data_IF_578453171367
#
_entry.id   IF_578453171367
#
_cell.length_a   1.000
_cell.length_b   1.000
_cell.length_c   1.000
_cell.angle_alpha   90.00
_cell.angle_beta   90.00
_cell.angle_gamma   90.00
#
_symmetry.space_group_name_H-M   'P 1'
#
loop_
_entity.id
_entity.type
_entity.pdbx_description
1 polymer ?
#
# COMPACT_ATOMS: atom_id res chain seq x y z
N UNK A 1 -43.28 -6.69 -14.21
CA UNK A 1 -43.27 -7.22 -15.85
C UNK A 1 -41.67 -8.23 -15.26
N UNK A 2 -41.87 -9.79 -15.46
CA UNK A 2 -40.76 -10.40 -15.49
C UNK A 2 -39.90 -10.02 -16.81
N UNK A 3 -38.41 -9.74 -16.56
CA UNK A 3 -37.43 -9.96 -17.77
C UNK A 3 -37.59 -11.20 -18.25
N UNK A 4 -37.89 -11.42 -19.30
CA UNK A 4 -37.65 -12.38 -20.09
C UNK A 4 -36.06 -12.18 -20.81
N UNK A 5 -35.30 -13.94 -20.34
CA UNK A 5 -33.76 -13.65 -20.80
C UNK A 5 -33.98 -14.42 -22.19
N UNK A 6 -33.07 -13.95 -22.93
CA UNK A 6 -33.28 -14.79 -24.17
C UNK A 6 -31.68 -15.68 -24.04
N UNK A 7 -32.02 -17.17 -23.43
CA UNK A 7 -30.70 -17.91 -23.21
C UNK A 7 -29.43 -17.86 -24.55
N UNK A 8 -29.95 -17.32 -25.68
CA UNK A 8 -29.29 -17.32 -26.95
C UNK A 8 -27.91 -16.59 -26.69
N UNK A 9 -28.42 -15.30 -26.18
CA UNK A 9 -27.82 -13.65 -26.39
C UNK A 9 -27.16 -14.25 -24.86
N UNK A 10 -27.10 -14.90 -23.87
CA UNK A 10 -26.13 -14.96 -22.97
C UNK A 10 -24.37 -15.06 -23.45
N UNK A 11 -23.17 -14.62 -22.77
CA UNK A 11 -22.28 -14.95 -23.19
C UNK A 11 -21.71 -15.65 -21.97
N UNK A 12 -20.60 -16.82 -22.00
CA UNK A 12 -19.96 -16.99 -20.67
C UNK A 12 -19.51 -15.91 -19.78
N UNK A 13 -19.51 -15.74 -18.66
CA UNK A 13 -19.17 -14.86 -17.66
C UNK A 13 -17.33 -13.86 -17.88
N UNK A 14 -16.75 -15.13 -18.26
CA UNK A 14 -15.29 -14.64 -18.79
C UNK A 14 -15.22 -13.82 -19.37
N UNK A 15 -15.80 -14.18 -20.67
CA UNK A 15 -16.16 -13.50 -21.85
C UNK A 15 -16.74 -11.88 -21.82
N UNK A 16 -17.31 -11.80 -21.29
CA UNK A 16 -18.07 -10.33 -20.11
C UNK A 16 -17.15 -9.83 -19.35
N UNK A 17 -16.23 -10.48 -18.79
CA UNK A 17 -15.16 -9.62 -18.02
C UNK A 17 -14.11 -8.70 -18.83
N UNK A 18 -13.79 -9.90 -20.17
CA UNK A 18 -12.72 -9.59 -20.83
C UNK A 18 -13.28 -8.22 -21.58
N UNK A 19 -14.57 -8.45 -21.89
CA UNK A 19 -14.87 -7.06 -22.27
C UNK A 19 -14.94 -5.90 -22.07
N UNK A 20 -15.48 -5.81 -20.57
CA UNK A 20 -15.35 -5.36 -20.02
C UNK A 20 -14.11 -4.02 -19.42
N UNK A 21 -13.17 -4.98 -19.39
CA UNK A 21 -11.54 -4.90 -19.27
C UNK A 21 -10.80 -4.00 -20.26
N UNK A 22 -11.16 -4.80 -21.32
CA UNK A 22 -10.69 -3.86 -22.91
C UNK A 22 -11.52 -3.37 -23.28
N UNK A 23 -12.85 -2.89 -22.96
CA UNK A 23 -13.08 -1.75 -23.32
C UNK A 23 -13.06 -0.20 -23.00
N UNK A 24 -12.36 -0.56 -21.81
CA UNK A 24 -11.81 1.20 -21.08
C UNK A 24 -10.16 1.15 -21.39
N UNK A 25 -10.24 2.10 -22.52
CA UNK A 25 -8.84 2.52 -23.08
C UNK A 25 -8.51 3.82 -22.02
N UNK A 26 -7.33 3.37 -21.39
CA UNK A 26 -7.03 4.50 -20.30
C UNK A 26 -5.32 4.57 -20.39
N UNK A 27 -5.26 6.14 -20.51
CA UNK A 27 -3.52 6.15 -20.46
C UNK A 27 -3.24 6.43 -18.52
N UNK A 28 -2.89 5.74 -18.05
CA UNK A 28 -2.05 5.96 -16.64
C UNK A 28 -1.30 7.00 -16.71
N UNK A 29 -2.11 8.17 -15.61
CA UNK A 29 -1.34 9.19 -15.24
C UNK A 29 -1.46 9.32 -13.62
N UNK A 30 -0.28 9.87 -13.53
CA UNK A 30 0.21 10.09 -12.50
C UNK A 30 0.54 11.40 -11.93
N UNK A 31 0.20 12.08 -10.15
CA UNK A 31 -0.03 13.11 -9.91
C UNK A 31 0.99 13.05 -8.48
N UNK A 32 1.22 13.87 -8.29
CA UNK A 32 1.92 14.30 -7.10
C UNK A 32 0.85 14.97 -6.16
N UNK A 33 0.10 14.34 -4.93
CA UNK A 33 -0.77 14.80 -4.19
C UNK A 33 0.07 14.59 -2.78
N UNK A 34 -0.64 16.14 -2.15
CA UNK A 34 -0.25 15.98 -0.16
C UNK A 34 -0.23 14.74 0.23
N UNK A 35 0.53 14.12 1.23
CA UNK A 35 0.31 12.49 1.92
C UNK A 35 -1.54 13.01 2.71
N UNK A 36 -1.59 14.05 2.93
CA UNK A 36 -3.05 14.12 3.82
C UNK A 36 -4.42 14.06 2.99
N UNK A 37 -4.13 13.83 1.60
CA UNK A 37 -5.10 13.51 0.48
C UNK A 37 -4.87 12.56 -0.26
N UNK A 38 -4.33 11.61 0.25
CA UNK A 38 -3.59 10.46 -0.41
C UNK A 38 -4.64 9.00 -0.71
N UNK A 39 -5.65 9.42 0.84
CA UNK A 39 -6.70 8.45 1.03
C UNK A 39 -7.29 7.73 -0.51
N UNK A 40 -7.31 6.54 -0.89
CA UNK A 40 -8.21 5.88 -2.04
C UNK A 40 -7.53 6.47 -3.39
N UNK A 41 -6.35 6.89 -3.32
CA UNK A 41 -5.68 6.72 -4.18
C UNK A 41 -4.89 5.72 -4.37
N UNK A 42 -4.03 4.80 -5.35
CA UNK A 42 -3.04 3.81 -5.83
C UNK A 42 -1.80 4.67 -6.18
N UNK A 43 -0.74 3.76 -5.51
CA UNK A 43 0.97 4.66 -5.84
C UNK A 43 0.69 4.12 -7.09
N UNK A 44 1.46 4.68 -7.20
CA UNK A 44 2.64 4.89 -9.15
C UNK A 44 3.59 4.03 -9.46
N UNK A 45 4.18 3.94 -7.78
CA UNK A 45 5.59 3.95 -7.93
C UNK A 45 6.15 2.93 -6.27
N UNK A 46 6.52 2.25 -6.04
CA UNK A 46 7.34 1.87 -4.78
C UNK A 46 7.93 2.82 -3.88
N UNK A 47 7.87 3.06 -2.78
CA UNK A 47 7.99 3.66 -1.81
C UNK A 47 9.41 3.50 -0.71
N UNK A 48 10.41 4.22 -0.68
CA UNK A 48 11.49 3.47 -0.19
C UNK A 48 11.64 4.79 0.90
N UNK A 49 11.97 4.14 2.20
CA UNK A 49 12.58 5.31 3.39
C UNK A 49 13.96 6.01 2.88
N UNK A 50 14.16 7.08 3.13
CA UNK A 50 14.91 7.69 3.06
C UNK A 50 15.84 8.02 3.91
N UNK A 51 15.89 7.01 5.03
CA UNK A 51 16.54 7.39 6.43
C UNK A 51 16.06 6.32 7.25
N UNK A 52 17.45 6.12 8.37
CA UNK A 52 17.07 4.79 9.77
C UNK A 52 15.55 5.86 10.22
N UNK A 53 14.78 4.81 10.96
CA UNK A 53 14.00 5.06 12.08
C UNK A 53 14.11 4.10 12.84
N UNK A 54 14.64 4.47 14.55
CA UNK A 54 14.84 5.96 14.80
C UNK A 54 16.02 6.36 14.17
N UNK A 55 16.22 7.99 13.82
CA UNK A 55 17.03 8.55 12.94
C UNK A 55 18.48 8.52 13.88
N UNK A 56 18.70 7.74 15.37
CA UNK A 56 19.74 8.08 15.75
C UNK A 56 19.63 7.00 17.10
N UNK A 57 20.17 6.34 17.83
CA UNK A 57 20.12 5.30 19.22
C UNK A 57 19.43 6.06 19.66
N UNK A 58 18.56 5.90 20.53
CA UNK A 58 17.07 6.02 21.39
C UNK A 58 17.74 5.69 22.66
N UNK A 59 17.21 6.19 23.71
CA UNK A 59 17.27 5.34 25.07
C UNK A 59 15.71 4.08 24.84
N UNK A 60 15.69 3.85 25.29
CA UNK A 60 14.13 2.89 25.29
C UNK A 60 13.90 2.81 26.57
N UNK A 61 14.25 3.14 27.81
CA UNK A 61 13.48 3.52 28.63
C UNK A 61 14.16 4.82 29.73
N UNK A 62 13.21 5.28 30.89
CA UNK A 62 14.07 6.39 31.28
C UNK A 62 14.97 5.62 32.38
N UNK A 63 16.55 6.11 32.54
CA UNK A 63 17.27 5.49 33.16
C UNK A 63 18.86 6.38 32.87
N UNK A 64 19.85 5.72 33.32
CA UNK A 64 21.12 6.51 33.24
C UNK A 64 21.91 5.52 31.77
N UNK A 65 22.50 6.13 30.75
CA UNK A 65 23.72 5.94 29.65
C UNK A 65 24.66 4.94 30.68
N UNK A 66 25.35 3.67 30.78
CA UNK A 66 26.07 2.98 30.74
C UNK A 66 26.83 2.46 29.97
N UNK A 67 28.32 1.98 30.31
CA UNK A 67 29.37 1.45 29.09
C UNK A 67 29.49 -0.20 30.26
N UNK A 68 27.77 -1.38 29.04
CA UNK A 68 28.21 -2.73 29.27
C UNK A 68 28.96 -3.15 29.59
N UNK A 69 30.37 -2.72 29.35
CA UNK A 69 31.70 -3.51 30.05
C UNK A 69 32.19 -3.10 31.20
N UNK A 70 31.51 -1.82 31.64
CA UNK A 70 32.04 -1.33 33.35
C UNK A 70 31.35 -2.25 34.28
N UNK A 71 29.98 -2.90 34.01
CA UNK A 71 28.75 -3.42 35.06
C UNK A 71 29.43 -4.75 35.27
N UNK A 72 30.78 -5.75 34.51
CA UNK A 72 30.41 -7.20 34.50
C UNK A 72 31.00 -7.63 36.16
N UNK A 73 30.43 -8.29 36.86
CA UNK A 73 30.94 -8.65 37.96
C UNK A 73 30.46 -7.75 39.05
N UNK A 74 29.55 -6.81 38.89
CA UNK A 74 28.85 -6.17 39.66
C UNK A 74 27.58 -7.05 41.03
N UNK A 75 27.92 -6.89 42.14
CA UNK A 75 27.09 -7.77 43.05
C UNK A 75 26.68 -6.82 44.05
#
# INVERSE_FOLDING_TARGET
>A
MPKTFHPDTLIPMKKAQKIILSSFQHTLQTKNIPVKDAKGYILAEPVFSQRPIPPLPLAGIDGIAIQSKNTKGAS
#
